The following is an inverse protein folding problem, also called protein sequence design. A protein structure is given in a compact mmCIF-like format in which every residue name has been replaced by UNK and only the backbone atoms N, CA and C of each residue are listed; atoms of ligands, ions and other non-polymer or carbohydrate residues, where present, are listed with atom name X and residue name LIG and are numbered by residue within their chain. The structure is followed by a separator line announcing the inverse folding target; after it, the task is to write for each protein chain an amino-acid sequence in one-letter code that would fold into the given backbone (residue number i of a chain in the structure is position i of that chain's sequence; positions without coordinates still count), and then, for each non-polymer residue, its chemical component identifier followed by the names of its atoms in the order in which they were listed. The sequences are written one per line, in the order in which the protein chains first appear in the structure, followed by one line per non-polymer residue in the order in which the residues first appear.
data_IF_912722965649
#
_entry.id   IF_912722965649
#
_cell.length_a   1.000
_cell.length_b   1.000
_cell.length_c   1.000
_cell.angle_alpha   90.00
_cell.angle_beta   90.00
_cell.angle_gamma   90.00
#
_symmetry.space_group_name_H-M   'P 1'
#
loop_
_entity.id
_entity.type
_entity.pdbx_description
1 polymer ?
#
# COMPACT_ATOMS: atom_id res chain seq x y z
N UNK A 1 6.20 -10.39 -9.54
CA UNK A 1 7.71 -9.82 -10.40
C UNK A 1 7.35 -9.14 -11.71
N UNK A 2 6.53 -9.70 -13.07
CA UNK A 2 6.46 -8.99 -14.06
C UNK A 2 6.01 -7.49 -14.11
N UNK A 3 5.09 -7.08 -13.51
CA UNK A 3 4.58 -5.93 -12.62
C UNK A 3 5.31 -4.82 -12.62
N UNK A 4 6.57 -5.80 -11.30
CA UNK A 4 7.48 -4.52 -11.02
C UNK A 4 8.58 -4.00 -12.34
N UNK A 5 8.69 -5.07 -12.95
CA UNK A 5 9.60 -5.04 -13.80
C UNK A 5 8.74 -4.08 -15.38
N UNK A 6 7.65 -3.75 -15.35
CA UNK A 6 6.87 -3.22 -16.32
C UNK A 6 6.78 -2.10 -16.17
N UNK A 7 6.67 -1.80 -14.60
CA UNK A 7 6.46 -0.02 -14.00
C UNK A 7 7.86 0.05 -14.43
N UNK A 8 9.28 -0.34 -14.14
CA UNK A 8 10.12 0.17 -14.08
C UNK A 8 10.27 0.67 -15.70
N UNK A 9 10.11 -0.31 -16.41
CA UNK A 9 10.28 -0.01 -18.36
C UNK A 9 9.44 1.39 -18.23
N UNK A 10 8.28 1.27 -18.03
CA UNK A 10 7.71 2.29 -18.38
C UNK A 10 7.65 3.67 -17.82
N UNK A 11 8.16 4.05 -16.45
CA UNK A 11 8.60 4.93 -16.29
C UNK A 11 9.80 5.43 -16.18
N UNK A 12 11.05 4.54 -16.76
CA UNK A 12 12.10 5.20 -17.38
C UNK A 12 12.87 5.24 -15.82
N UNK A 13 12.51 4.82 -14.51
CA UNK A 13 12.92 4.69 -13.07
C UNK A 13 13.36 3.94 -12.69
N UNK A 14 14.81 3.44 -11.90
CA UNK A 14 15.30 2.18 -11.49
C UNK A 14 13.97 2.83 -9.78
N UNK A 15 14.16 4.23 -9.35
CA UNK A 15 13.73 4.33 -8.06
C UNK A 15 12.02 4.06 -8.28
N UNK A 16 11.06 4.18 -8.89
CA UNK A 16 9.89 4.04 -9.18
C UNK A 16 9.89 2.01 -9.08
N UNK A 17 10.87 1.63 -9.84
CA UNK A 17 10.85 -0.04 -10.07
C UNK A 17 11.06 -0.76 -8.67
N UNK A 18 12.03 0.33 -7.93
CA UNK A 18 12.55 -0.37 -6.86
C UNK A 18 11.13 -0.05 -6.05
N UNK A 19 10.51 0.87 -5.78
CA UNK A 19 9.39 1.13 -4.91
C UNK A 19 8.42 0.59 -5.12
N UNK A 20 8.04 0.14 -6.49
CA UNK A 20 7.31 -1.04 -6.77
C UNK A 20 7.78 -2.49 -6.50
N UNK A 21 8.84 -2.53 -6.63
CA UNK A 21 9.24 -3.83 -5.52
C UNK A 21 9.11 -4.15 -4.33
N UNK A 22 9.12 -3.18 -3.77
CA UNK A 22 9.23 -2.71 -2.04
C UNK A 22 7.80 -3.02 -2.02
N UNK A 23 6.81 -2.03 -2.41
CA UNK A 23 5.37 -2.45 -1.95
C UNK A 23 4.39 -3.30 -2.34
N UNK A 24 5.40 -4.26 -3.44
CA UNK A 24 4.73 -5.82 -4.39
C UNK A 24 4.86 -6.83 -3.39
N UNK A 25 6.27 -7.10 -2.61
CA UNK A 25 6.66 -7.85 -1.43
C UNK A 25 6.45 -6.96 -0.01
N UNK A 26 6.03 -5.97 0.20
CA UNK A 26 5.03 -5.60 1.36
C UNK A 26 3.63 -6.37 1.48
N UNK A 27 3.28 -5.83 0.37
CA UNK A 27 1.66 -6.45 0.34
C UNK A 27 1.29 -8.19 0.57
N UNK A 28 2.38 -9.24 -0.12
CA UNK A 28 2.37 -10.60 0.04
C UNK A 28 2.91 -10.53 1.35
N UNK A 29 3.73 -10.13 1.77
CA UNK A 29 4.37 -10.17 3.53
C UNK A 29 3.33 -10.48 4.36
N UNK A 30 2.31 -8.72 4.28
CA UNK A 30 0.89 -8.65 5.03
C UNK A 30 -0.18 -10.10 4.64
N UNK A 31 -0.21 -10.17 3.48
CA UNK A 31 -1.39 -11.17 2.87
C UNK A 31 -0.38 -12.40 3.80
N UNK A 32 0.96 -12.81 3.64
CA UNK A 32 0.89 -14.57 4.09
C UNK A 32 0.59 -14.34 5.97
N UNK A 33 1.09 -12.63 6.26
CA UNK A 33 0.73 -13.20 7.71
C UNK A 33 -0.83 -12.68 8.24
N UNK A 34 -1.60 -11.98 7.40
CA UNK A 34 -2.74 -11.60 7.79
C UNK A 34 -3.80 -11.97 6.91
N UNK A 35 -4.12 -12.37 6.05
CA UNK A 35 -5.05 -13.09 4.85
C UNK A 35 -5.90 -14.29 5.59
N UNK A 36 -5.55 -14.94 6.50
CA UNK A 36 -6.60 -15.81 7.24
C UNK A 36 -6.17 -17.24 7.03
N UNK A 37 -6.43 -18.43 7.48
CA UNK A 37 -6.24 -20.09 7.50
C UNK A 37 -6.44 -20.18 6.50
N UNK A 38 -6.03 -21.07 5.50
CA UNK A 38 -6.64 -21.43 3.88
C UNK A 38 -6.99 -20.61 2.65
N UNK A 39 -5.65 -19.04 3.30
CA UNK A 39 -5.38 -18.28 2.08
C UNK A 39 -4.24 -18.89 1.62
N UNK A 40 -3.53 -19.35 0.39
CA UNK A 40 -2.44 -19.78 0.21
C UNK A 40 -1.99 -18.43 -0.71
N UNK A 41 -0.47 -18.35 -0.66
CA UNK A 41 0.03 -17.19 -1.78
C UNK A 41 0.61 -18.03 -2.82
N UNK A 42 0.51 -17.99 -4.03
CA UNK A 42 0.62 -18.24 -5.16
C UNK A 42 1.92 -17.61 -5.72
N UNK A 43 3.16 -17.24 -4.75
CA UNK A 43 4.56 -16.64 -5.16
C UNK A 43 4.75 -16.85 -6.64
N UNK A 44 4.61 -17.73 -7.10
CA UNK A 44 5.52 -18.02 -8.05
C UNK A 44 4.88 -18.15 -9.85
N UNK A 45 3.52 -18.03 -9.65
CA UNK A 45 2.51 -18.13 -10.18
C UNK A 45 2.65 -17.04 -11.45
N UNK A 46 2.45 -17.23 -12.58
CA UNK A 46 1.72 -18.39 -13.23
C UNK A 46 2.74 -19.92 -13.58
N UNK A 47 4.49 -19.43 -13.38
CA UNK A 47 5.19 -20.63 -13.67
C UNK A 47 5.27 -21.97 -12.52
N UNK A 48 4.66 -21.65 -11.52
CA UNK A 48 4.37 -22.61 -10.51
C UNK A 48 3.35 -22.23 -9.92
N UNK A 49 2.66 -23.39 -9.07
CA UNK A 49 1.18 -23.37 -8.49
C UNK A 49 1.71 -24.06 -7.17
N UNK A 50 2.93 -23.38 -6.35
CA UNK A 50 3.26 -24.08 -5.32
C UNK A 50 2.62 -23.15 -3.99
N UNK A 51 2.11 -23.72 -3.39
CA UNK A 51 0.86 -22.97 -2.51
C UNK A 51 1.92 -22.81 -1.27
N UNK A 52 2.17 -21.10 -0.43
CA UNK A 52 2.28 -20.93 0.56
C UNK A 52 1.19 -20.75 1.31
N UNK A 53 1.12 -21.54 2.70
CA UNK A 53 0.48 -21.69 3.42
C UNK A 53 1.07 -21.98 4.78
N UNK A 54 1.59 -20.71 5.78
CA UNK A 54 2.31 -21.00 6.98
C UNK A 54 1.02 -20.94 7.88
N UNK A 55 1.26 -21.73 8.85
CA UNK A 55 0.22 -22.32 9.88
C UNK A 55 -0.06 -21.41 11.13
N UNK A 56 0.65 -19.81 11.51
CA UNK A 56 0.35 -18.76 12.23
C UNK A 56 0.32 -17.65 11.26
N UNK A 57 -1.12 -17.92 10.47
CA UNK A 57 -1.61 -17.01 9.67
C UNK A 57 -2.78 -16.72 10.86
N UNK A 58 -3.10 -15.34 11.22
CA UNK A 58 -4.17 -14.49 12.24
C UNK A 58 -5.33 -14.73 10.45
N UNK A 59 -6.25 -14.59 11.68
CA UNK A 59 -7.32 -14.23 10.88
C UNK A 59 -7.95 -12.84 10.47
N UNK A 60 -8.28 -13.12 8.70
CA UNK A 60 -8.74 -11.77 8.55
C UNK A 60 -9.17 -10.87 9.10
N UNK A 61 -10.29 -11.10 9.96
CA UNK A 61 -11.05 -9.73 10.73
C UNK A 61 -9.87 -9.64 12.30
N UNK A 62 -8.97 -10.33 12.38
CA UNK A 62 -8.26 -10.23 13.37
C UNK A 62 -7.71 -8.69 14.23
N UNK A 63 -7.83 -8.97 14.99
CA UNK A 63 -7.18 -6.94 15.68
C UNK A 63 -6.04 -6.55 15.06
N UNK A 64 -5.07 -7.40 14.67
CA UNK A 64 -3.89 -7.19 14.14
C UNK A 64 -4.18 -6.71 12.86
N UNK A 65 -4.85 -6.95 12.02
CA UNK A 65 -5.20 -6.45 10.80
C UNK A 65 -5.75 -5.08 10.83
N UNK A 66 -6.64 -4.58 11.96
CA UNK A 66 -7.39 -3.36 12.28
C UNK A 66 -6.40 -2.56 13.08
N UNK A 67 -5.71 -3.12 13.35
CA UNK A 67 -4.68 -1.91 13.80
C UNK A 67 -3.49 -1.51 12.94
N UNK A 68 -3.05 -2.42 12.01
CA UNK A 68 -2.18 -2.20 11.09
C UNK A 68 -3.04 -1.33 10.06
N UNK A 69 -4.60 -1.35 9.82
CA UNK A 69 -5.19 -0.62 8.88
C UNK A 69 -5.20 1.20 9.38
N UNK A 70 -5.57 0.98 10.87
CA UNK A 70 -5.34 2.09 11.27
C UNK A 70 -4.36 3.15 11.41
N UNK A 71 -3.38 2.05 11.93
CA UNK A 71 -2.04 2.77 11.55
C UNK A 71 -1.27 3.48 10.22
N UNK A 72 -1.66 2.38 8.97
CA UNK A 72 -1.71 2.73 7.51
C UNK A 72 -2.21 4.36 7.43
N UNK A 73 -3.86 4.35 8.06
CA UNK A 73 -4.60 5.78 8.12
C UNK A 73 -4.27 6.76 8.50
N UNK A 74 -3.50 6.41 9.87
CA UNK A 74 -2.84 7.66 10.38
C UNK A 74 -1.28 7.90 9.74
N UNK A 75 -0.63 7.60 8.76
CA UNK A 75 0.57 7.73 8.44
C UNK A 75 -0.08 8.66 7.36
N UNK A 76 -0.92 7.63 6.17
CA UNK A 76 -1.01 8.59 5.58
C UNK A 76 -2.23 10.06 5.84
N UNK A 77 -3.09 10.07 6.48
CA UNK A 77 -3.13 11.22 7.02
C UNK A 77 -1.78 12.62 7.63
N UNK A 78 -1.13 11.97 8.07
CA UNK A 78 0.28 12.90 8.45
C UNK A 78 0.76 13.11 7.83
N UNK A 79 1.37 12.35 6.43
CA UNK A 79 1.69 12.49 5.42
C UNK A 79 1.00 13.81 4.54
N UNK A 80 -0.04 13.66 4.31
CA UNK A 80 -1.14 14.54 4.01
C UNK A 80 -1.16 16.03 5.04
N UNK A 81 -1.10 15.92 5.89
CA UNK A 81 -0.74 17.39 6.89
C UNK A 81 0.47 18.08 6.63
N UNK A 82 1.55 16.83 6.66
CA UNK A 82 2.63 17.10 6.61
C UNK A 82 3.05 17.98 6.02
N UNK A 83 3.43 16.65 4.84
CA UNK A 83 3.79 17.19 3.28
C UNK A 83 2.98 17.54 2.11
N UNK A 84 1.93 17.63 2.72
CA UNK A 84 1.19 18.51 1.45
C UNK A 84 0.64 17.33 0.57
N UNK A 85 0.72 16.02 0.56
CA UNK A 85 1.22 15.27 -0.19
C UNK A 85 0.00 14.05 0.24
N UNK A 86 -0.75 13.36 -0.99
CA UNK A 86 -1.40 12.00 -0.37
C UNK A 86 -1.02 11.05 -1.61
N UNK A 87 -1.65 9.56 -1.59
CA UNK A 87 -1.44 9.00 -2.44
C UNK A 87 -2.07 9.23 -3.82
N UNK A 88 -2.96 10.10 -3.60
CA UNK A 88 -4.06 10.78 -4.85
C UNK A 88 -2.98 11.46 -5.67
N UNK A 89 -1.44 12.15 -5.16
CA UNK A 89 -1.02 12.74 -6.29
C UNK A 89 -0.52 11.36 -7.52
N UNK A 90 -0.46 9.98 -7.23
CA UNK A 90 0.11 9.06 -8.32
C UNK A 90 -1.00 9.49 -9.36
N UNK A 91 -2.14 9.73 -9.28
CA UNK A 91 -3.13 9.71 -9.87
C UNK A 91 -3.57 11.48 -10.93
N UNK A 92 -3.21 12.16 -9.89
CA UNK A 92 -3.64 13.17 -10.54
C UNK A 92 -3.12 14.75 -9.10
N UNK A 93 -2.12 15.23 -9.78
CA UNK A 93 -1.79 16.45 -8.60
C UNK A 93 -2.76 17.38 -8.28
N UNK A 94 -3.58 17.99 -9.49
CA UNK A 94 -4.66 18.52 -8.81
C UNK A 94 -6.05 18.41 -8.13
N UNK A 95 -6.31 16.91 -8.21
CA UNK A 95 -7.13 16.05 -7.22
C UNK A 95 -6.35 16.11 -5.90
N UNK A 96 -4.96 15.53 -5.85
CA UNK A 96 -4.17 15.98 -4.49
C UNK A 96 -4.70 16.97 -4.22
N UNK A 97 -3.87 18.28 -4.79
CA UNK A 97 -4.19 19.50 -3.70
C UNK A 97 -5.84 19.55 -3.26
N UNK A 98 -6.69 19.62 -3.89
CA UNK A 98 -7.72 19.78 -3.02
C UNK A 98 -7.97 18.52 -2.19
N UNK A 99 -7.78 17.58 -2.30
CA UNK A 99 -7.93 16.40 -1.04
C UNK A 99 -7.36 17.01 0.06
N UNK A 100 -5.91 17.35 0.08
CA UNK A 100 -4.94 17.99 0.65
C UNK A 100 -5.19 19.53 1.60
N UNK A 101 -5.31 20.54 0.50
CA UNK A 101 -6.53 21.44 0.94
C UNK A 101 -7.91 21.46 2.27
N UNK A 102 -8.66 20.35 1.98
CA UNK A 102 -9.48 20.06 2.69
C UNK A 102 -9.41 18.90 3.89
N UNK A 103 -8.06 18.09 3.90
CA UNK A 103 -7.89 17.96 5.28
C UNK A 103 -7.47 18.71 6.23
N UNK A 104 -6.80 20.36 5.29
CA UNK A 104 -6.07 21.03 6.21
C UNK A 104 -6.90 21.68 7.02
N UNK A 105 -8.05 22.32 6.17
CA UNK A 105 -9.38 23.20 6.59
C UNK A 105 -9.68 22.27 7.49
N UNK A 106 -10.30 21.08 7.45
CA UNK A 106 -10.84 20.25 8.92
C UNK A 106 -10.22 20.14 9.87
N UNK A 107 -8.66 19.80 9.98
CA UNK A 107 -7.71 19.42 11.27
C UNK A 107 -6.77 20.26 11.70
N UNK A 108 -6.88 21.22 10.64
CA UNK A 108 -5.66 22.43 11.06
C UNK A 108 -6.39 24.19 11.14
N UNK A 109 -7.90 23.98 10.85
CA UNK A 109 -8.29 25.27 10.55
C UNK A 109 -8.26 26.29 10.08
N UNK A 110 -7.16 25.81 8.67
CA UNK A 110 -6.36 26.51 8.07
C UNK A 110 -7.65 26.59 6.79
N UNK A 111 -7.89 27.87 6.47
CA UNK A 111 -9.13 28.59 5.50
C UNK A 111 -7.92 29.17 4.33
N UNK A 112 -8.05 28.94 3.18
CA UNK A 112 -7.81 29.29 1.88
C UNK A 112 -7.86 30.99 1.64
#
# INVERSE_FOLDING_TARGET
MVSTVAVGVVCRSWKAAALGCIAFHSHIVMDLVGSGPGWPILYWWPWRTDEWLPSWQWDLASWQNSVLGLLTVLVCLSMALWRRRTPVELFSTAADAKVVETLRARFLGETS
#
